data_IF_486421231790
#
_entry.id   IF_486421231790
#
_cell.length_a   1.000
_cell.length_b   1.000
_cell.length_c   1.000
_cell.angle_alpha   90.00
_cell.angle_beta   90.00
_cell.angle_gamma   90.00
#
_symmetry.space_group_name_H-M   'P 1'
#
loop_
_entity.id
_entity.type
_entity.pdbx_description
1 polymer ?
#
# COMPACT_ATOMS: atom_id res chain seq x y z
N UNK A 1 -3.12 -9.39 9.37
CA UNK A 1 -3.83 -8.10 10.02
C UNK A 1 -2.81 -6.71 10.37
N UNK A 2 -2.93 -5.65 10.69
CA UNK A 2 -2.14 -4.51 11.11
C UNK A 2 -2.67 -4.15 12.35
N UNK A 3 -1.69 -3.50 13.00
CA UNK A 3 -2.24 -2.63 14.17
C UNK A 3 -2.48 -0.62 13.49
N UNK A 4 -3.73 -0.66 13.47
CA UNK A 4 -3.67 0.75 12.71
C UNK A 4 -4.02 1.95 13.38
N UNK A 5 -3.67 2.05 14.94
CA UNK A 5 -3.39 3.16 16.08
C UNK A 5 -1.87 3.45 15.47
N UNK A 6 -0.80 2.85 14.79
CA UNK A 6 0.39 3.11 14.69
C UNK A 6 0.47 4.06 13.63
N UNK A 7 -0.32 4.27 12.91
CA UNK A 7 -0.96 4.95 11.68
C UNK A 7 -1.67 5.90 11.62
N UNK A 8 -2.46 6.35 12.55
CA UNK A 8 -3.13 7.62 13.04
C UNK A 8 -2.55 8.67 13.45
N UNK A 9 -2.67 10.07 12.87
CA UNK A 9 -2.13 11.03 13.23
C UNK A 9 -0.66 11.06 12.96
N UNK A 10 -0.56 10.37 11.61
CA UNK A 10 1.01 10.88 10.97
C UNK A 10 0.70 12.08 10.84
N UNK A 11 2.19 12.92 10.29
CA UNK A 11 2.12 14.26 9.74
C UNK A 11 1.59 13.83 8.23
N UNK A 12 1.41 14.90 7.57
CA UNK A 12 0.67 15.47 6.50
C UNK A 12 1.50 15.67 5.43
N UNK A 13 1.15 16.47 4.16
CA UNK A 13 2.44 17.06 3.41
C UNK A 13 3.03 18.81 4.22
N UNK A 14 4.23 18.61 3.61
CA UNK A 14 5.16 19.81 3.96
C UNK A 14 5.13 20.53 2.39
N UNK A 15 5.17 22.20 2.71
CA UNK A 15 5.72 23.01 1.94
C UNK A 15 5.98 22.69 0.89
N UNK A 16 7.41 21.56 0.62
CA UNK A 16 8.14 20.70 -0.01
C UNK A 16 7.08 20.06 -1.33
N UNK A 17 5.81 19.69 -0.39
CA UNK A 17 4.71 19.10 -1.21
C UNK A 17 3.59 19.88 -1.91
N UNK A 18 3.91 21.28 -1.54
CA UNK A 18 3.05 22.31 -2.32
C UNK A 18 2.63 22.26 -3.84
N UNK A 19 1.53 22.14 -4.39
CA UNK A 19 1.14 21.60 -5.40
C UNK A 19 1.71 20.10 -6.36
N UNK A 20 2.24 19.47 -5.31
CA UNK A 20 2.50 18.00 -6.14
C UNK A 20 1.01 17.29 -5.41
N UNK A 21 1.58 16.31 -6.54
CA UNK A 21 0.61 14.78 -5.95
C UNK A 21 1.57 13.63 -5.92
N UNK A 22 1.46 13.19 -4.47
CA UNK A 22 2.46 12.52 -4.10
C UNK A 22 1.90 11.08 -4.12
N UNK A 23 2.89 10.46 -5.36
CA UNK A 23 2.95 8.67 -5.29
C UNK A 23 3.55 8.13 -4.57
N UNK A 24 3.30 7.08 -3.75
CA UNK A 24 4.62 6.64 -2.98
C UNK A 24 4.12 5.09 -3.20
N UNK A 25 5.50 4.40 -3.09
CA UNK A 25 5.43 3.02 -3.07
C UNK A 25 6.56 2.38 -1.91
N UNK A 26 5.87 1.67 -1.03
CA UNK A 26 6.17 1.04 0.29
C UNK A 26 6.88 -0.04 0.07
N UNK A 27 8.60 -0.48 -0.03
CA UNK A 27 8.85 -1.48 -0.68
C UNK A 27 9.91 -2.03 -0.61
N UNK A 28 10.77 -2.80 -0.68
CA UNK A 28 12.39 -3.06 -1.16
C UNK A 28 12.07 -3.18 -2.52
N UNK A 29 13.28 -2.39 -2.80
CA UNK A 29 13.50 -2.09 -4.15
C UNK A 29 14.22 -3.47 -4.77
N UNK A 30 13.83 -4.63 -5.06
CA UNK A 30 14.03 -5.55 -5.81
C UNK A 30 12.73 -6.92 -6.67
N UNK A 31 13.31 -7.36 -7.77
CA UNK A 31 12.26 -7.50 -8.80
C UNK A 31 11.21 -7.81 -9.18
N UNK A 32 10.97 -8.60 -7.90
CA UNK A 32 9.74 -8.98 -7.34
C UNK A 32 8.96 -8.02 -7.21
N UNK A 33 9.26 -6.74 -6.96
CA UNK A 33 8.31 -5.63 -6.90
C UNK A 33 8.13 -4.89 -8.08
N UNK A 34 9.07 -5.29 -8.97
CA UNK A 34 8.54 -4.48 -10.44
C UNK A 34 9.24 -3.07 -10.46
N UNK A 35 9.71 -2.54 -9.68
CA UNK A 35 10.01 -0.86 -9.63
C UNK A 35 10.32 -0.64 -11.43
N UNK A 36 11.11 -1.50 -11.96
CA UNK A 36 11.09 -0.80 -13.54
C UNK A 36 10.10 -0.06 -14.34
N UNK A 37 8.45 -1.20 -14.05
CA UNK A 37 7.86 -0.86 -14.97
C UNK A 37 7.02 0.28 -14.50
N UNK A 38 6.86 0.19 -12.97
CA UNK A 38 6.76 1.82 -11.87
C UNK A 38 7.64 2.92 -12.44
N UNK A 39 8.35 3.00 -12.36
CA UNK A 39 9.09 3.93 -12.91
C UNK A 39 9.03 4.70 -14.48
N UNK A 40 8.48 3.14 -15.21
CA UNK A 40 8.32 3.44 -16.67
C UNK A 40 6.99 4.14 -16.70
N UNK A 41 6.57 3.52 -16.17
CA UNK A 41 4.68 4.28 -15.97
C UNK A 41 4.89 5.50 -15.68
N UNK A 42 5.28 5.96 -14.05
CA UNK A 42 5.38 7.27 -13.83
C UNK A 42 6.23 8.02 -14.87
N UNK A 43 7.48 7.53 -15.98
CA UNK A 43 7.55 8.64 -16.87
C UNK A 43 6.34 9.42 -17.84
N UNK A 44 5.54 8.07 -18.29
CA UNK A 44 4.83 8.19 -19.30
C UNK A 44 3.46 9.42 -18.76
N UNK A 45 3.19 9.39 -17.28
CA UNK A 45 2.06 9.78 -16.67
C UNK A 45 2.62 10.98 -16.04
N UNK A 46 3.98 11.20 -15.78
CA UNK A 46 4.81 12.85 -15.58
C UNK A 46 4.96 13.49 -16.71
N UNK A 47 4.68 13.01 -17.85
CA UNK A 47 4.87 13.92 -19.05
C UNK A 47 3.59 14.51 -19.64
N UNK A 48 2.06 13.93 -18.86
CA UNK A 48 1.28 14.03 -18.89
C UNK A 48 0.54 15.26 -17.99
N UNK A 49 1.12 15.01 -16.64
CA UNK A 49 0.92 15.75 -15.66
C UNK A 49 1.98 15.69 -14.65
N UNK A 50 2.59 17.45 -14.83
CA UNK A 50 4.04 17.64 -14.17
C UNK A 50 3.78 17.82 -12.64
N UNK A 51 2.53 18.11 -11.82
CA UNK A 51 2.27 17.58 -10.75
C UNK A 51 2.65 16.36 -9.78
N UNK A 52 2.91 15.33 -10.63
CA UNK A 52 3.41 14.15 -10.42
C UNK A 52 4.67 14.08 -9.76
N UNK A 53 4.82 13.43 -8.23
CA UNK A 53 6.28 12.89 -7.77
C UNK A 53 6.17 11.91 -6.88
N UNK A 54 7.06 11.16 -7.19
CA UNK A 54 6.93 9.20 -7.25
C UNK A 54 8.01 9.43 -5.92
N UNK A 55 7.64 8.63 -5.03
CA UNK A 55 8.46 8.54 -3.74
C UNK A 55 8.59 6.96 -3.15
N UNK A 56 9.77 6.16 -3.87
CA UNK A 56 9.92 4.92 -3.54
C UNK A 56 11.09 4.92 -2.29
N UNK A 57 9.46 4.45 -1.14
CA UNK A 57 10.21 3.85 -0.18
C UNK A 57 10.56 2.60 0.66
N UNK A 58 11.55 2.27 1.33
CA UNK A 58 12.63 1.48 1.42
C UNK A 58 13.74 1.14 1.33
N UNK A 59 14.49 0.02 1.38
CA UNK A 59 15.78 -0.72 1.27
C UNK A 59 15.81 -0.71 -0.55
N UNK A 60 17.21 -1.06 -0.50
CA UNK A 60 17.81 -1.20 -2.09
C UNK A 60 19.35 -2.05 -1.93
N UNK A 61 19.47 -2.23 -0.74
CA UNK A 61 20.79 -2.75 -0.11
C UNK A 61 20.60 -4.06 -0.36
N UNK A 62 19.28 -4.76 -0.17
CA UNK A 62 19.26 -6.49 -0.32
C UNK A 62 19.83 -6.75 -2.06
N UNK A 63 19.56 -5.93 -3.03
CA UNK A 63 19.57 -6.61 -4.38
C UNK A 63 20.07 -4.86 -5.07
N UNK A 64 21.13 -4.66 -5.01
CA UNK A 64 21.86 -3.38 -5.18
C UNK A 64 22.01 -3.40 -7.12
N UNK A 65 22.22 -4.79 -7.73
CA UNK A 65 22.47 -4.57 -9.34
C UNK A 65 21.11 -4.28 -9.67
N UNK A 66 20.08 -4.79 -9.34
CA UNK A 66 18.77 -4.41 -9.49
C UNK A 66 18.10 -2.91 -9.36
N UNK A 67 18.81 -2.34 -7.51
CA UNK A 67 18.73 -1.30 -7.62
C UNK A 67 19.08 -0.05 -8.12
N UNK A 68 20.66 -0.29 -8.64
CA UNK A 68 21.28 0.57 -9.93
C UNK A 68 21.10 0.27 -11.20
N UNK A 69 20.63 -0.36 -11.59
CA UNK A 69 19.46 -0.33 -12.94
C UNK A 69 17.78 0.57 -12.90
N UNK A 70 17.73 0.33 -11.49
CA UNK A 70 16.52 1.25 -11.28
C UNK A 70 16.72 2.84 -11.62
N UNK A 71 17.91 3.24 -11.01
CA UNK A 71 18.38 4.54 -10.65
C UNK A 71 18.74 5.12 -12.20
N UNK A 72 19.60 4.64 -13.07
CA UNK A 72 20.54 4.03 -14.00
C UNK A 72 18.85 4.24 -15.67
N UNK A 73 17.34 3.63 -15.13
CA UNK A 73 16.39 4.21 -15.65
C UNK A 73 15.91 5.33 -15.50
N UNK A 74 15.85 5.74 -14.22
CA UNK A 74 15.38 7.40 -14.04
C UNK A 74 16.29 8.20 -14.58
N UNK A 75 17.71 8.08 -14.95
CA UNK A 75 18.53 8.77 -15.58
C UNK A 75 18.25 8.95 -16.71
N UNK A 76 18.35 7.91 -17.46
CA UNK A 76 18.25 7.79 -18.95
C UNK A 76 17.21 8.07 -19.24
N UNK A 77 15.71 7.65 -18.82
CA UNK A 77 14.86 8.93 -19.12
C UNK A 77 14.66 9.75 -18.63
N UNK A 78 15.28 10.54 -18.05
CA UNK A 78 15.39 12.00 -17.35
C UNK A 78 14.26 12.32 -16.68
N UNK A 79 13.44 11.11 -16.19
CA UNK A 79 12.24 11.51 -15.47
C UNK A 79 12.63 12.09 -14.02
N UNK A 80 11.70 13.93 -14.20
CA UNK A 80 12.03 13.94 -12.72
C UNK A 80 11.37 13.89 -11.49
N UNK A 81 11.66 14.62 -10.56
CA UNK A 81 10.57 14.16 -9.28
C UNK A 81 10.62 12.63 -8.68
N UNK A 82 11.29 11.75 -9.13
CA UNK A 82 11.33 10.54 -8.63
C UNK A 82 12.98 10.18 -7.39
N UNK A 83 11.98 10.37 -6.19
CA UNK A 83 13.15 10.05 -4.86
C UNK A 83 13.13 8.70 -4.49
N UNK A 84 13.88 7.77 -3.87
CA UNK A 84 14.38 6.80 -3.81
C UNK A 84 14.66 7.32 -2.11
N UNK A 85 14.15 6.85 -0.93
CA UNK A 85 14.42 7.77 0.36
C UNK A 85 15.27 6.71 0.94
N UNK A 86 15.32 5.03 0.15
CA UNK A 86 16.36 4.19 1.63
C UNK A 86 15.28 3.82 2.76
N UNK A 87 15.99 3.05 3.67
CA UNK A 87 14.81 2.57 4.46
C UNK A 87 15.20 3.52 5.73
N UNK A 88 13.59 4.18 5.51
CA UNK A 88 12.65 5.04 6.46
C UNK A 88 11.82 4.56 7.81
N UNK A 89 11.34 5.50 8.33
CA UNK A 89 10.19 5.17 9.10
C UNK A 89 9.21 5.81 8.10
N UNK A 90 7.97 4.43 8.21
CA UNK A 90 6.97 4.71 7.05
C UNK A 90 5.95 5.75 7.87
N UNK A 91 5.47 5.97 8.86
CA UNK A 91 5.15 7.13 9.98
C UNK A 91 5.51 8.27 9.23
N UNK A 92 6.45 8.63 9.13
CA UNK A 92 7.27 10.20 8.59
C UNK A 92 6.55 10.18 7.15
N UNK A 93 6.28 9.53 6.58
CA UNK A 93 5.97 9.89 4.93
C UNK A 93 4.96 9.51 4.21
N UNK A 94 4.20 7.92 5.08
CA UNK A 94 3.04 8.49 4.78
C UNK A 94 1.62 8.77 4.24
N UNK A 95 1.75 9.59 5.60
CA UNK A 95 0.71 10.70 5.49
C UNK A 95 1.19 11.92 4.42
N UNK A 96 2.03 11.80 3.53
CA UNK A 96 2.51 12.90 3.13
C UNK A 96 2.42 12.37 1.42
N UNK A 97 1.46 11.16 1.46
CA UNK A 97 1.52 11.00 -0.21
C UNK A 97 0.05 11.32 -0.58
N UNK A 98 -0.61 11.18 -1.35
CA UNK A 98 -2.04 11.29 -1.77
C UNK A 98 -2.37 9.77 -2.55
N UNK A 99 -1.76 8.95 -2.90
CA UNK A 99 -2.07 7.24 -2.82
C UNK A 99 -0.79 7.14 -2.67
N UNK A 100 -1.05 5.72 -2.57
CA UNK A 100 0.44 4.15 -2.74
C UNK A 100 0.11 3.44 -3.58
N UNK A 101 1.28 2.79 -4.59
CA UNK A 101 1.32 1.75 -5.46
C UNK A 101 2.11 0.72 -4.97
N UNK A 102 2.19 -0.46 -5.44
CA UNK A 102 2.28 -1.47 -5.59
C UNK A 102 2.41 -2.25 -7.12
N UNK A 103 3.58 -2.52 -7.84
CA UNK A 103 3.68 -2.85 -9.09
C UNK A 103 3.87 -4.58 -9.23
N UNK A 104 3.76 -5.22 -8.06
CA UNK A 104 4.58 -6.25 -7.74
C UNK A 104 4.28 -7.42 -9.06
N UNK A 105 4.92 -8.41 -9.31
CA UNK A 105 4.45 -9.59 -9.86
C UNK A 105 4.10 -10.67 -9.00
N UNK A 106 4.39 -10.75 -8.01
CA UNK A 106 3.97 -11.72 -7.27
C UNK A 106 3.70 -11.06 -5.56
N UNK A 107 2.65 -11.74 -5.07
CA UNK A 107 2.19 -11.31 -3.58
C UNK A 107 0.88 -12.52 -2.87
N UNK A 108 1.09 -12.50 -1.52
CA UNK A 108 0.14 -13.00 -0.88
C UNK A 108 -1.09 -12.16 -0.46
N UNK A 109 -1.00 -11.31 0.81
CA UNK A 109 -1.46 -10.74 0.83
C UNK A 109 -0.77 -9.17 1.48
N UNK A 110 -0.35 -8.46 0.65
CA UNK A 110 0.61 -7.05 1.09
C UNK A 110 -0.24 -6.07 1.93
N UNK A 111 1.12 -6.16 2.99
CA UNK A 111 0.82 -5.67 4.50
C UNK A 111 0.86 -3.86 3.77
N UNK A 112 1.39 -3.60 3.07
CA UNK A 112 1.59 -2.37 2.38
C UNK A 112 0.22 -1.57 2.37
N UNK A 113 -0.58 -2.08 1.37
CA UNK A 113 -2.02 -2.11 1.33
C UNK A 113 -2.72 -1.83 2.38
N UNK A 114 -2.57 -2.18 3.36
CA UNK A 114 -3.07 -2.66 4.71
C UNK A 114 -3.02 -1.46 5.41
N UNK A 115 -1.57 -0.92 5.72
CA UNK A 115 -0.69 0.27 5.96
C UNK A 115 -1.39 1.54 4.86
N UNK A 116 -1.44 1.33 3.66
CA UNK A 116 -2.05 2.65 3.48
C UNK A 116 -3.07 2.97 3.78
N UNK A 117 -4.17 1.87 3.98
CA UNK A 117 -5.65 2.10 3.91
C UNK A 117 -5.42 2.80 5.54
N UNK A 118 -4.58 2.07 6.35
CA UNK A 118 -5.05 2.56 7.91
C UNK A 118 -4.28 4.39 7.99
N UNK A 119 -3.83 4.54 7.01
CA UNK A 119 -3.53 6.11 7.02
C UNK A 119 -4.32 6.79 5.56
N UNK A 120 -5.80 6.30 5.57
CA UNK A 120 -6.62 6.95 4.26
C UNK A 120 -5.94 7.17 2.97
N UNK A 121 -5.32 6.23 2.71
CA UNK A 121 -4.70 6.10 1.46
C UNK A 121 -5.40 5.24 0.28
N UNK A 122 -5.89 5.63 -0.81
CA UNK A 122 -5.92 5.03 -2.00
C UNK A 122 -4.63 3.75 -2.69
N UNK A 123 -4.78 2.83 -2.80
CA UNK A 123 -4.03 2.02 -3.65
C UNK A 123 -4.05 2.07 -5.12
N UNK A 124 -2.80 2.22 -5.65
CA UNK A 124 -2.56 2.03 -7.19
C UNK A 124 -2.10 0.30 -7.20
N UNK A 125 -2.74 -0.82 -7.72
CA UNK A 125 -1.98 -2.27 -7.16
C UNK A 125 -2.25 -2.76 -8.22
N UNK A 126 -0.89 -3.92 -8.54
CA UNK A 126 -1.09 -5.07 -9.95
C UNK A 126 -1.97 -6.44 -9.32
N UNK A 127 -3.06 -7.05 -10.31
CA UNK A 127 -3.73 -8.44 -10.01
C UNK A 127 -2.83 -9.23 -9.43
N UNK A 128 -2.21 -9.06 -8.75
CA UNK A 128 -1.02 -10.56 -7.69
C UNK A 128 -1.66 -10.65 -6.24
N UNK A 129 -1.91 -11.83 -5.60
CA UNK A 129 -2.57 -12.57 -4.92
C UNK A 129 -3.18 -11.73 -4.49
N UNK A 130 -3.89 -11.29 -3.12
CA UNK A 130 -5.26 -10.83 -2.52
C UNK A 130 -5.32 -9.18 -2.75
N UNK A 131 -4.79 -8.47 -4.16
CA UNK A 131 -4.78 -7.56 -3.99
C UNK A 131 -5.98 -6.86 -4.71
N UNK A 132 -6.50 -7.80 -5.34
CA UNK A 132 -8.21 -7.48 -5.94
C UNK A 132 -9.54 -7.47 -4.56
N UNK A 133 -9.15 -8.49 -3.95
CA UNK A 133 -9.70 -8.75 -2.68
C UNK A 133 -9.70 -7.32 -2.26
N UNK A 134 -8.41 -7.18 -1.75
CA UNK A 134 -8.22 -6.06 -0.64
C UNK A 134 -9.30 -4.39 -0.99
N UNK A 135 -8.55 -4.71 -2.52
CA UNK A 135 -9.21 -3.12 -3.25
C UNK A 135 -10.96 -3.28 -3.41
N UNK A 136 -11.28 -4.17 -3.98
CA UNK A 136 -12.74 -4.05 -4.63
C UNK A 136 -13.47 -4.88 -3.59
N UNK A 137 -13.12 -5.39 -2.23
CA UNK A 137 -13.84 -6.24 -1.39
C UNK A 137 -13.87 -8.03 -1.75
N UNK A 138 -13.42 -8.61 -0.48
CA UNK A 138 -14.39 -9.85 -0.78
C UNK A 138 -15.37 -10.28 -0.17
N UNK A 139 -15.70 -9.66 0.95
CA UNK A 139 -17.00 -10.08 1.65
C UNK A 139 -17.65 -8.89 2.34
N UNK A 140 -17.44 -7.87 1.63
CA UNK A 140 -18.03 -6.20 1.94
C UNK A 140 -18.78 -5.61 0.33
N UNK A 141 -19.68 -4.69 0.78
CA UNK A 141 -19.66 -3.99 -0.35
C UNK A 141 -19.70 -2.43 -0.26
N UNK A 142 -18.17 -2.29 0.60
CA UNK A 142 -18.20 -0.62 1.05
C UNK A 142 -17.43 0.26 -0.31
N UNK A 143 -17.62 -1.02 -1.78
CA UNK A 143 -16.93 -0.26 -2.72
C UNK A 143 -15.50 -0.08 -3.17
N UNK A 144 -14.88 0.36 -4.04
CA UNK A 144 -13.88 -0.08 -4.15
C UNK A 144 -12.60 1.31 -3.44
N UNK A 145 -11.39 0.67 -2.84
CA UNK A 145 -11.02 1.29 -2.38
C UNK A 145 -9.40 1.97 -2.87
N UNK A 146 -9.28 2.00 -4.44
CA UNK A 146 -8.36 1.67 -5.12
C UNK A 146 -8.44 1.27 -6.78
N UNK A 147 -7.35 1.15 -7.18
CA UNK A 147 -7.44 0.41 -8.92
C UNK A 147 -6.36 -0.30 -8.95
N UNK A 148 -7.08 -1.66 -9.49
CA UNK A 148 -6.16 -2.78 -9.77
C UNK A 148 -6.01 -2.84 -11.16
N UNK A 149 -4.65 -3.22 -11.80
CA UNK A 149 -3.70 -3.14 -12.83
C UNK A 149 -3.62 -4.30 -13.18
N UNK A 150 -3.37 -4.61 -14.30
CA UNK A 150 -2.45 -5.76 -15.03
C UNK A 150 -1.00 -5.91 -14.75
N UNK A 151 -0.34 -6.78 -14.10
CA UNK A 151 0.77 -7.22 -14.34
C UNK A 151 1.72 -6.42 -15.44
N UNK A 152 2.93 -5.84 -14.90
CA UNK A 152 3.96 -5.25 -16.11
C UNK A 152 3.16 -4.32 -17.23
N UNK A 153 1.95 -4.00 -17.15
CA UNK A 153 1.42 -3.23 -17.86
C UNK A 153 1.41 -1.74 -18.13
N UNK A 154 2.18 -1.04 -18.05
CA UNK A 154 3.03 0.52 -18.48
C UNK A 154 1.70 1.21 -18.40
N UNK A 155 0.95 1.11 -18.97
CA UNK A 155 -0.05 1.97 -19.99
C UNK A 155 -0.95 2.29 -18.66
N UNK A 156 -1.69 1.00 -18.52
CA UNK A 156 -2.56 0.71 -17.53
C UNK A 156 -1.91 1.30 -16.44
N UNK A 157 -0.74 1.25 -15.75
CA UNK A 157 -0.45 1.59 -14.37
C UNK A 157 -0.37 2.84 -14.67
N UNK A 158 0.56 3.72 -16.11
CA UNK A 158 0.50 5.52 -16.20
C UNK A 158 -0.95 6.11 -16.19
N UNK A 159 -2.44 5.46 -16.55
CA UNK A 159 -3.68 5.56 -17.00
C UNK A 159 -4.11 5.93 -15.46
N UNK A 160 -3.86 4.43 -14.20
CA UNK A 160 -4.41 4.59 -13.07
C UNK A 160 -3.71 5.50 -12.33
N UNK A 161 -2.57 5.75 -12.46
CA UNK A 161 -1.71 7.13 -11.61
C UNK A 161 -2.53 8.59 -12.24
N UNK A 162 -2.80 8.97 -13.41
CA UNK A 162 -3.14 10.02 -14.18
C UNK A 162 -4.55 10.10 -13.34
N UNK A 163 -5.98 9.39 -13.27
CA UNK A 163 -7.17 9.33 -12.64
C UNK A 163 -6.89 9.69 -11.53
N UNK A 164 -6.33 9.10 -10.61
CA UNK A 164 -5.82 9.06 -9.37
C UNK A 164 -5.63 10.70 -9.00
N UNK A 165 -4.72 10.97 -10.27
CA UNK A 165 -4.27 12.73 -10.09
C UNK A 165 -5.22 13.72 -10.48
N UNK A 166 -6.19 13.32 -11.41
CA UNK A 166 -7.15 14.19 -11.93
C UNK A 166 -8.48 14.74 -10.88
N UNK A 167 -8.57 13.58 -9.74
CA UNK A 167 -9.95 13.56 -9.29
C UNK A 167 -9.63 13.24 -7.66
N UNK A 168 -9.38 14.21 -7.10
CA UNK A 168 -9.27 14.83 -5.35
C UNK A 168 -10.37 13.91 -5.03
N UNK A 169 -12.03 14.30 -5.07
CA UNK A 169 -12.48 13.45 -4.69
C UNK A 169 -12.61 11.93 -4.40
N UNK A 170 -12.09 11.39 -5.78
CA UNK A 170 -12.51 9.73 -5.80
C UNK A 170 -10.97 9.24 -4.95
N UNK A 171 -10.02 9.69 -4.46
CA UNK A 171 -8.87 9.72 -3.89
C UNK A 171 -9.09 9.56 -2.60
N UNK A 172 -10.34 10.78 -2.04
CA UNK A 172 -10.37 10.55 -0.76
C UNK A 172 -12.05 9.31 -0.11
N UNK A 173 -12.47 9.86 -0.76
CA UNK A 173 -13.63 8.47 -1.05
C UNK A 173 -12.92 7.10 -0.93
N UNK A 174 -11.89 6.68 -1.78
CA UNK A 174 -11.33 5.24 -1.82
C UNK A 174 -10.70 5.17 -0.90
N UNK A 175 -10.05 5.99 -0.40
CA UNK A 175 -8.80 6.36 0.95
C UNK A 175 -10.06 5.85 2.31
N UNK A 176 -10.97 6.78 2.37
CA UNK A 176 -12.02 6.14 3.23
C UNK A 176 -12.81 5.01 3.09
N UNK A 177 -12.94 4.26 2.54
CA UNK A 177 -13.26 3.34 1.57
C UNK A 177 -12.40 2.11 2.37
N UNK A 178 -11.16 2.10 2.01
CA UNK A 178 -9.96 1.30 2.68
C UNK A 178 -10.05 1.79 3.99
N UNK A 179 -10.18 2.52 4.71
CA UNK A 179 -9.83 2.47 6.42
C UNK A 179 -10.79 2.09 6.75
N UNK A 180 -12.29 1.63 6.33
CA UNK A 180 -13.49 1.38 6.71
C UNK A 180 -13.24 -0.25 6.74
N UNK A 181 -12.11 -0.96 5.69
CA UNK A 181 -12.21 -1.95 4.93
C UNK A 181 -11.11 -2.82 6.34
N UNK A 182 -9.61 -1.72 6.30
CA UNK A 182 -9.20 -2.01 7.09
C UNK A 182 -9.10 -2.38 8.99
N UNK A 183 -10.42 -1.04 9.22
CA UNK A 183 -11.10 -1.46 10.28
C UNK A 183 -11.92 -2.63 10.58
N UNK A 184 -12.55 -2.85 9.71
CA UNK A 184 -13.86 -3.93 10.16
C UNK A 184 -13.31 -5.09 9.59
N UNK A 185 -12.12 -5.23 9.18
CA UNK A 185 -11.79 -6.67 8.83
C UNK A 185 -10.42 -7.04 9.06
N UNK A 186 -9.16 -6.19 9.28
CA UNK A 186 -7.91 -6.69 9.34
C UNK A 186 -7.00 -6.08 10.29
N UNK A 187 -7.86 -5.94 11.03
CA UNK A 187 -6.98 -5.13 12.48
C UNK A 187 -6.11 -6.36 12.98
N UNK A 188 -5.00 -6.70 13.75
CA UNK A 188 -4.11 -7.04 13.96
C UNK A 188 -5.09 -8.43 14.87
N UNK A 189 -6.14 -7.39 16.08
CA UNK A 189 -6.76 -8.30 17.03
C UNK A 189 -7.88 -9.19 16.14
N UNK A 190 -8.06 -9.07 15.34
CA UNK A 190 -8.97 -10.18 14.26
C UNK A 190 -8.24 -11.22 14.01
N UNK A 191 -7.27 -10.85 13.63
CA UNK A 191 -6.28 -12.08 13.27
C UNK A 191 -5.70 -12.95 14.47
N UNK A 192 -5.33 -12.36 15.37
CA UNK A 192 -5.00 -12.90 16.75
C UNK A 192 -6.46 -13.88 17.48
N UNK A 193 -7.25 -13.60 17.24
CA UNK A 193 -8.46 -14.20 17.49
C UNK A 193 -8.45 -15.07 17.37
N UNK A 194 -8.83 -15.18 15.72
CA UNK A 194 -8.70 -16.21 14.78
C UNK A 194 -7.33 -17.53 15.04
N UNK A 195 -6.34 -16.83 15.25
CA UNK A 195 -5.01 -17.85 15.80
C UNK A 195 -5.26 -18.52 17.11
N UNK A 196 -6.10 -17.92 17.69
CA UNK A 196 -6.39 -18.25 18.88
C UNK A 196 -7.78 -19.61 18.99
N UNK A 197 -8.86 -19.39 18.26
CA UNK A 197 -9.93 -19.90 17.83
C UNK A 197 -9.10 -21.12 17.17
N UNK A 198 -8.51 -21.33 16.12
CA UNK A 198 -7.90 -22.14 15.80
C UNK A 198 -6.94 -23.21 17.01
N UNK A 199 -6.22 -22.37 17.46
CA UNK A 199 -5.11 -23.56 18.46
C UNK A 199 -6.24 -23.85 20.14
N UNK A 200 -7.15 -23.27 20.55
CA UNK A 200 -8.18 -23.83 21.40
C UNK A 200 -8.60 -25.04 20.87
N UNK A 201 -9.33 -24.92 19.69
CA UNK A 201 -9.97 -26.15 18.95
C UNK A 201 -9.08 -27.34 18.76
N UNK A 202 -7.65 -26.78 18.65
CA UNK A 202 -6.59 -27.81 18.69
C UNK A 202 -5.99 -28.92 19.47
N UNK A 203 -6.32 -28.01 20.82
CA UNK A 203 -5.74 -28.26 22.45
C UNK A 203 -6.69 -29.23 22.33
N UNK A 204 -8.32 -28.92 22.59
CA UNK A 204 -9.34 -29.34 22.75
C UNK A 204 -8.87 -30.90 21.91
N UNK A 205 -8.88 -31.36 20.59
CA UNK A 205 -8.82 -32.25 19.99
C UNK A 205 -7.93 -32.96 20.57
N UNK A 206 -6.95 -32.61 21.30
CA UNK A 206 -5.86 -33.08 21.52
C UNK A 206 -5.69 -33.65 23.26
N UNK A 207 -6.75 -32.97 23.92
CA UNK A 207 -7.08 -33.87 25.25
C UNK A 207 -6.01 -32.84 26.33
N UNK A 208 -5.74 -31.43 25.89
CA UNK A 208 -4.77 -31.06 26.37
C UNK A 208 -5.95 -29.76 27.07
N UNK A 209 -5.37 -29.11 28.34
CA UNK A 209 -5.60 -27.98 29.25
C UNK A 209 -5.64 -27.06 28.10
N UNK A 210 -6.61 -26.22 27.69
CA UNK A 210 -6.39 -24.33 26.95
C UNK A 210 -6.15 -23.22 28.39
N UNK A 211 -5.32 -22.97 28.19
CA UNK A 211 -5.58 -21.55 29.80
C UNK A 211 -5.65 -20.75 28.66
N UNK A 212 -6.80 -19.84 28.73
CA UNK A 212 -7.22 -18.50 28.19
C UNK A 212 -6.64 -17.22 28.54
N UNK A 213 -5.76 -16.69 27.76
CA UNK A 213 -4.89 -15.16 28.14
C UNK A 213 -6.26 -14.11 27.46
N UNK A 214 -7.15 -13.36 28.20
CA UNK A 214 -8.02 -12.46 27.44
C UNK A 214 -7.30 -11.95 26.51
N UNK A 215 -7.61 -12.11 25.18
CA UNK A 215 -7.02 -11.05 24.40
C UNK A 215 -8.48 -10.23 24.04
N UNK A 216 -8.44 -9.10 24.29
CA UNK A 216 -9.01 -7.65 24.75
C UNK A 216 -9.33 -7.18 23.02
N UNK A 217 -10.93 -7.49 22.51
CA UNK A 217 -10.92 -7.00 21.42
C UNK A 217 -11.61 -5.29 21.54
N UNK A 218 -10.92 -4.38 20.83
CA UNK A 218 -11.67 -3.11 21.24
C UNK A 218 -12.81 -3.95 21.38
N UNK A 219 -13.84 -2.90 21.52
CA UNK A 219 -15.44 -2.58 21.38
C UNK A 219 -15.68 -2.24 20.66
N UNK A 220 -16.85 -2.69 19.53
CA UNK A 220 -17.19 -2.22 18.25
C UNK A 220 -18.09 -0.54 18.85
N UNK A 221 -17.26 0.31 18.58
CA UNK A 221 -17.72 1.73 18.61
C UNK A 221 -19.18 1.72 18.09
N UNK A 222 -20.04 2.07 19.02
CA UNK A 222 -21.27 2.17 17.73
C UNK A 222 -21.60 3.30 17.42
#
# INVERSE_FOLDING_TARGET
GIRVENLQNIPGKTEEDEGKINIGAVLRVTPIKDVKTMIQAFGFAKEKDDRLKLWIMGPWEEDREYAEECFQLVSDMEIPDVVFTGRINIRDYLGRMDVTILTSISEGQPLTILESYAAHKPVIATDVGNCYGLIYGESDDFGAAGIVTHIMNIEEIAQAMLDMAANEKMRLEMGETGYRRVMEKYRVEYMQKTYWEIYRDFAEQMGLEWKEESVKLPDKEK
#
